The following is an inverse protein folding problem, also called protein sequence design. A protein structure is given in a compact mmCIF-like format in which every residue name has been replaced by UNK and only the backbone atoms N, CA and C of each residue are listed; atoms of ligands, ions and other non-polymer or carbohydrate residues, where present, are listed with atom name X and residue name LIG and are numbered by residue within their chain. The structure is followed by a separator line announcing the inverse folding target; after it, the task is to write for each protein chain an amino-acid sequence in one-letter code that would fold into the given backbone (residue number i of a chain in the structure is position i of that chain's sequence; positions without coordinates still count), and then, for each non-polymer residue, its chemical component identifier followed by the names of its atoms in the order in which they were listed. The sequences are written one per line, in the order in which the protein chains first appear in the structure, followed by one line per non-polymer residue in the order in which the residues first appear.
data_IF_494632357133
#
_entry.id   IF_494632357133
#
_cell.length_a   1.000
_cell.length_b   1.000
_cell.length_c   1.000
_cell.angle_alpha   90.00
_cell.angle_beta   90.00
_cell.angle_gamma   90.00
#
_symmetry.space_group_name_H-M   'P 1'
#
loop_
_entity.id
_entity.type
_entity.pdbx_description
1 polymer ?
#
# COMPACT_ATOMS: atom_id res chain seq x y z
N UNK A 1 3.20 -7.19 34.49
CA UNK A 1 3.71 -6.22 33.52
C UNK A 1 4.46 -6.53 32.79
N UNK A 2 4.86 -7.95 32.45
CA UNK A 2 5.73 -7.22 31.06
C UNK A 2 5.16 -7.50 30.17
N UNK A 3 3.52 -8.70 30.06
CA UNK A 3 3.15 -8.83 28.63
C UNK A 3 2.49 -7.82 27.83
N UNK A 4 1.35 -6.97 28.58
CA UNK A 4 1.13 -5.64 28.34
C UNK A 4 1.62 -4.83 27.78
N UNK A 5 3.04 -4.44 28.13
CA UNK A 5 3.73 -3.68 27.40
C UNK A 5 4.70 -3.92 26.25
N UNK A 6 5.02 -5.14 25.87
CA UNK A 6 5.29 -6.40 24.97
C UNK A 6 4.44 -5.89 23.67
N UNK A 7 2.94 -5.99 23.94
CA UNK A 7 1.73 -5.76 23.05
C UNK A 7 1.44 -4.10 22.82
N UNK A 8 2.20 -3.57 23.76
CA UNK A 8 1.61 -2.17 23.36
C UNK A 8 3.17 -1.41 22.29
N UNK A 9 4.53 -1.89 22.58
CA UNK A 9 5.70 -1.95 21.86
C UNK A 9 4.90 -2.88 20.57
N UNK A 10 4.76 -3.65 20.32
CA UNK A 10 4.38 -4.70 18.90
C UNK A 10 3.42 -3.90 18.66
N UNK A 11 2.35 -3.01 19.08
CA UNK A 11 1.45 -2.03 18.13
C UNK A 11 2.01 -1.05 17.67
N UNK A 12 2.65 -0.23 18.09
CA UNK A 12 3.69 0.91 17.98
C UNK A 12 4.15 0.72 16.62
N UNK A 13 5.10 -0.45 16.71
CA UNK A 13 6.11 -0.75 15.56
C UNK A 13 4.38 -1.00 14.16
N UNK A 14 3.99 -1.55 14.50
CA UNK A 14 2.38 -2.22 13.47
C UNK A 14 2.33 -0.81 12.72
N UNK A 15 1.92 0.23 13.65
CA UNK A 15 0.79 1.41 13.18
C UNK A 15 2.11 2.37 12.23
N UNK A 16 2.92 2.59 13.12
CA UNK A 16 4.26 2.99 12.72
C UNK A 16 4.71 2.92 11.04
N UNK A 17 4.74 1.75 10.77
CA UNK A 17 5.15 0.93 9.59
C UNK A 17 4.45 1.11 8.36
N UNK A 18 3.05 0.97 8.58
CA UNK A 18 2.06 1.44 7.94
C UNK A 18 1.77 2.76 8.06
N UNK A 19 1.70 3.93 8.62
CA UNK A 19 1.72 5.17 8.39
C UNK A 19 2.87 5.61 7.55
N UNK A 20 4.02 5.01 8.09
CA UNK A 20 5.78 5.38 6.82
C UNK A 20 5.24 4.66 5.50
N UNK A 21 4.35 3.70 5.26
CA UNK A 21 4.84 2.58 4.15
C UNK A 21 5.61 2.10 3.95
N UNK A 22 6.10 1.31 4.81
CA UNK A 22 7.11 0.48 4.73
C UNK A 22 6.67 -0.45 4.60
N UNK A 23 7.30 -2.00 4.12
CA UNK A 23 7.17 -2.41 3.26
C UNK A 23 6.96 -3.91 4.19
N UNK A 24 5.47 -4.15 4.11
CA UNK A 24 5.17 -5.20 5.33
C UNK A 24 5.90 -6.60 5.25
N UNK A 25 6.95 -6.73 4.74
CA UNK A 25 8.57 -7.48 5.01
C UNK A 25 8.94 -6.95 5.85
N UNK A 26 9.66 -6.00 5.97
CA UNK A 26 10.42 -5.51 6.74
C UNK A 26 9.86 -5.27 8.08
N UNK A 27 8.04 -4.65 7.86
CA UNK A 27 7.33 -4.50 9.73
C UNK A 27 7.40 -5.78 9.98
N UNK A 28 7.37 -7.20 8.76
CA UNK A 28 7.09 -8.29 9.87
C UNK A 28 8.59 -9.01 10.30
N UNK A 29 9.57 -8.50 9.69
CA UNK A 29 11.34 -8.76 10.19
C UNK A 29 11.03 -7.81 11.57
N UNK A 30 10.96 -6.67 11.69
CA UNK A 30 11.59 -5.80 13.03
C UNK A 30 10.36 -6.59 14.24
N UNK A 31 9.16 -7.13 14.38
CA UNK A 31 8.61 -7.91 14.78
C UNK A 31 8.55 -8.99 15.29
N UNK A 32 9.60 -9.77 14.17
CA UNK A 32 10.27 -11.38 14.29
C UNK A 32 9.09 -12.28 13.97
N UNK A 33 8.07 -12.06 13.03
CA UNK A 33 6.85 -12.52 13.03
C UNK A 33 6.60 -12.78 11.45
N UNK A 34 5.62 -13.64 11.34
CA UNK A 34 5.70 -14.11 9.71
C UNK A 34 4.42 -12.82 9.02
N UNK A 35 4.77 -12.81 7.92
CA UNK A 35 3.92 -11.77 7.14
C UNK A 35 2.08 -11.84 7.42
N UNK A 36 1.99 -13.07 7.68
CA UNK A 36 0.45 -14.02 7.59
C UNK A 36 0.10 -13.16 9.45
N UNK A 37 0.69 -13.19 10.22
CA UNK A 37 0.81 -12.82 12.08
C UNK A 37 0.63 -11.57 11.84
N UNK A 38 1.52 -10.54 11.12
CA UNK A 38 1.57 -8.98 11.05
C UNK A 38 -0.03 -8.55 10.37
N UNK A 39 -0.02 -8.94 9.20
CA UNK A 39 -1.73 -9.12 8.35
C UNK A 39 -2.91 -9.03 9.58
N UNK A 40 -2.70 -9.80 10.48
CA UNK A 40 -3.99 -10.44 11.21
C UNK A 40 -3.51 -9.42 12.42
N UNK A 41 -2.76 -8.59 13.02
CA UNK A 41 -2.57 -8.35 13.42
C UNK A 41 -2.75 -6.47 13.06
N UNK A 42 -2.53 -6.45 12.38
CA UNK A 42 -2.90 -4.88 11.76
C UNK A 42 -4.04 -4.76 11.45
N UNK A 43 -5.14 -6.13 10.75
CA UNK A 43 -6.55 -5.67 10.28
C UNK A 43 -7.26 -5.67 12.13
N UNK A 44 -6.77 -6.50 13.11
CA UNK A 44 -7.22 -6.01 14.44
C UNK A 44 -6.94 -4.80 14.52
N UNK A 45 -6.06 -3.81 14.88
CA UNK A 45 -5.67 -2.38 15.10
C UNK A 45 -6.82 -1.74 14.30
N UNK A 46 -7.32 -1.71 12.88
CA UNK A 46 -7.85 -0.88 12.32
C UNK A 46 -7.39 -0.34 11.46
N UNK A 47 -5.54 -0.63 11.26
CA UNK A 47 -5.41 0.08 10.64
C UNK A 47 -5.15 -0.06 8.92
N UNK A 48 -5.74 -0.78 8.70
CA UNK A 48 -6.00 -1.82 7.50
C UNK A 48 -7.48 -1.86 6.74
N UNK A 49 -7.62 -1.46 5.73
CA UNK A 49 -9.02 -1.23 5.25
C UNK A 49 -9.95 -2.85 5.27
N UNK A 50 -11.01 -2.76 5.64
CA UNK A 50 -12.00 -3.92 6.06
C UNK A 50 -12.23 -4.61 4.52
N UNK A 51 -12.09 -6.06 3.91
CA UNK A 51 -12.59 -6.65 2.71
C UNK A 51 -13.38 -5.66 2.43
N UNK A 52 -14.96 -5.14 2.73
CA UNK A 52 -15.97 -4.40 2.27
C UNK A 52 -15.18 -2.98 2.12
N UNK A 53 -15.19 -2.30 2.50
CA UNK A 53 -14.10 -1.03 2.29
C UNK A 53 -12.82 -0.90 0.84
N UNK A 54 -12.24 -2.07 1.28
CA UNK A 54 -10.92 -2.68 -0.28
C UNK A 54 -12.08 -2.77 -1.42
N UNK A 55 -13.32 -3.32 -1.29
CA UNK A 55 -14.00 -4.01 -2.16
C UNK A 55 -14.57 -2.08 -3.00
N UNK A 56 -15.13 -1.44 -2.18
CA UNK A 56 -15.49 -0.15 -2.00
C UNK A 56 -15.01 1.11 -2.79
N UNK A 57 -13.95 0.64 -2.26
CA UNK A 57 -12.37 1.70 -2.79
C UNK A 57 -12.67 1.28 -4.27
N UNK A 58 -12.27 -0.42 -4.60
CA UNK A 58 -12.11 -0.17 -6.31
C UNK A 58 -12.91 -0.04 -6.68
N UNK A 59 -14.43 -0.32 -6.47
CA UNK A 59 -15.38 -0.39 -7.32
C UNK A 59 -15.69 1.36 -7.49
N UNK A 60 -15.09 2.62 -6.64
CA UNK A 60 -15.39 3.76 -6.71
C UNK A 60 -14.17 3.96 -7.48
N UNK A 61 -12.90 3.56 -7.48
CA UNK A 61 -12.07 4.10 -8.57
C UNK A 61 -12.59 4.16 -9.87
N UNK A 62 -12.28 5.75 -10.19
CA UNK A 62 -12.38 5.97 -11.25
C UNK A 62 -10.84 7.16 -12.00
N UNK A 63 -10.74 6.61 -12.86
CA UNK A 63 -9.49 7.03 -13.79
C UNK A 63 -9.44 8.84 -14.20
N UNK A 64 -8.96 9.71 -13.81
CA UNK A 64 -9.24 11.18 -13.88
C UNK A 64 -9.11 11.69 -15.20
N UNK A 65 -10.66 12.16 -15.61
CA UNK A 65 -10.74 12.85 -17.20
C UNK A 65 -9.39 12.97 -17.38
N UNK A 66 -8.54 14.27 -16.96
CA UNK A 66 -7.51 14.55 -17.78
C UNK A 66 -6.24 13.15 -17.73
N UNK A 67 -6.60 12.35 -17.42
CA UNK A 67 -5.20 11.10 -17.76
C UNK A 67 -6.58 9.86 -17.85
N UNK A 68 -7.81 9.85 -18.75
CA UNK A 68 -8.18 9.15 -19.11
C UNK A 68 -7.34 8.60 -20.31
N UNK A 69 -7.20 9.67 -21.45
CA UNK A 69 -6.52 9.46 -22.44
C UNK A 69 -5.45 8.59 -22.61
N UNK A 70 -4.21 9.01 -21.98
CA UNK A 70 -3.27 8.66 -21.92
C UNK A 70 -3.21 6.54 -20.85
N UNK A 71 -4.12 6.73 -20.28
CA UNK A 71 -4.19 5.26 -19.50
C UNK A 71 -4.69 4.63 -20.68
N UNK A 72 -5.76 4.80 -21.35
CA UNK A 72 -6.48 3.70 -22.13
C UNK A 72 -5.74 3.87 -23.53
N UNK A 73 -4.92 4.75 -24.08
CA UNK A 73 -3.91 3.97 -24.81
C UNK A 73 -2.72 3.58 -24.72
N UNK A 74 -2.20 3.51 -23.47
CA UNK A 74 -1.40 2.18 -23.16
C UNK A 74 -2.02 1.01 -22.78
N UNK A 75 -3.37 1.00 -22.40
CA UNK A 75 -4.45 -0.20 -22.25
C UNK A 75 -4.36 -1.07 -23.98
N UNK A 76 -5.14 -0.35 -24.45
CA UNK A 76 -5.45 -0.53 -25.80
C UNK A 76 -4.26 -1.27 -26.65
N UNK A 77 -2.96 -0.66 -26.87
CA UNK A 77 -1.35 -1.15 -27.41
C UNK A 77 -1.37 -2.16 -27.37
N UNK A 78 -1.95 -2.79 -26.30
CA UNK A 78 -1.51 -4.63 -25.53
C UNK A 78 -0.10 -4.37 -25.12
N UNK A 79 0.36 -2.63 -24.67
CA UNK A 79 1.37 -2.77 -23.90
C UNK A 79 0.85 -2.67 -22.51
N UNK A 80 0.13 -3.26 -22.08
CA UNK A 80 0.13 -3.21 -20.52
C UNK A 80 1.35 -3.07 -19.73
N UNK A 81 1.36 -2.03 -19.05
CA UNK A 81 2.89 -1.57 -18.21
C UNK A 81 2.44 -1.03 -17.23
N UNK A 82 1.87 -2.16 -15.78
CA UNK A 82 1.63 -1.71 -14.35
C UNK A 82 2.19 0.02 -13.95
N UNK A 83 3.54 -0.37 -14.44
CA UNK A 83 4.36 0.53 -13.79
C UNK A 83 3.99 2.30 -14.46
N UNK A 84 4.08 2.20 -15.62
CA UNK A 84 4.03 3.54 -16.72
C UNK A 84 2.16 3.80 -16.49
N UNK A 85 1.55 3.03 -16.02
CA UNK A 85 -0.23 3.40 -15.36
C UNK A 85 0.05 4.09 -14.14
N UNK A 86 1.39 3.34 -13.42
CA UNK A 86 0.77 4.12 -11.75
C UNK A 86 1.37 5.28 -12.20
N UNK A 87 2.39 5.58 -12.90
CA UNK A 87 2.76 6.89 -13.01
C UNK A 87 1.92 8.06 -13.66
N UNK A 88 1.12 7.89 -14.67
CA UNK A 88 0.38 8.53 -15.39
C UNK A 88 -0.92 8.96 -14.11
N UNK A 89 -1.30 8.03 -13.31
CA UNK A 89 -2.20 8.28 -12.60
C UNK A 89 -1.85 9.10 -11.10
N UNK A 90 -0.85 8.96 -11.05
CA UNK A 90 0.10 9.50 -10.11
C UNK A 90 0.57 9.08 -8.86
N UNK A 91 -0.05 7.74 -8.80
CA UNK A 91 0.06 6.50 -8.16
C UNK A 91 0.96 6.34 -7.61
N UNK A 92 2.39 6.53 -8.41
CA UNK A 92 3.88 5.98 -8.43
C UNK A 92 4.57 7.56 -8.67
N UNK A 93 5.39 8.24 -7.95
CA UNK A 93 6.26 9.22 -8.07
C UNK A 93 7.15 8.65 -9.07
N UNK A 94 7.55 9.53 -10.23
CA UNK A 94 8.39 9.25 -11.00
C UNK A 94 9.92 9.81 -10.59
N UNK A 95 10.81 8.94 -10.41
CA UNK A 95 11.93 9.56 -10.25
C UNK A 95 12.17 9.42 -11.17
N UNK A 96 12.22 11.37 -11.82
CA UNK A 96 13.74 11.25 -12.79
C UNK A 96 14.80 10.83 -12.52
N UNK A 97 15.67 9.84 -13.30
CA UNK A 97 17.00 10.10 -13.31
C UNK A 97 17.40 11.56 -13.29
N UNK A 98 17.60 11.80 -11.56
CA UNK A 98 19.01 13.32 -11.39
C UNK A 98 19.51 13.24 -12.84
N UNK A 99 19.40 13.97 -13.33
CA UNK A 99 20.44 14.71 -14.68
C UNK A 99 21.04 15.44 -14.31
N UNK A 100 22.35 14.78 -14.13
CA UNK A 100 23.65 15.28 -13.69
C UNK A 100 24.06 15.71 -15.01
#
# INVERSE_FOLDING_TARGET
MNEKVKGEARRKIILDGYVNNEPLKDIAAKLGCSLASLKVSASKLGCTRTPKEAAEFRRGFRIPESKRHDYYQLMTAGQYRSRECAQILGLRMIQSPSME
#
